data_IF_314346486735
#
_entry.id   IF_314346486735
#
_cell.length_a   1.000
_cell.length_b   1.000
_cell.length_c   1.000
_cell.angle_alpha   90.00
_cell.angle_beta   90.00
_cell.angle_gamma   90.00
#
_symmetry.space_group_name_H-M   'P 1'
#
loop_
_entity.id
_entity.type
_entity.pdbx_description
1 polymer ?
#
# COMPACT_ATOMS: atom_id res chain seq x y z
N UNK A 1 4.50 8.09 -1.40
CA UNK A 1 5.06 7.24 -1.07
C UNK A 1 4.79 6.83 0.00
N UNK A 2 4.48 5.49 0.13
CA UNK A 2 3.70 4.42 1.08
C UNK A 2 4.41 3.49 1.87
N UNK A 3 5.15 3.28 3.08
CA UNK A 3 5.87 2.55 4.02
C UNK A 3 5.12 1.79 4.93
N UNK A 4 5.58 0.57 4.47
CA UNK A 4 4.43 -0.79 5.35
C UNK A 4 5.86 -1.21 5.86
N UNK A 5 5.61 -1.59 7.33
CA UNK A 5 6.34 -2.50 7.73
C UNK A 5 5.65 -3.64 8.29
N UNK A 6 5.79 -4.86 8.20
CA UNK A 6 4.89 -6.38 8.05
C UNK A 6 5.72 -7.39 8.57
N UNK A 7 5.59 -7.87 9.69
CA UNK A 7 6.12 -8.87 10.65
C UNK A 7 6.51 -10.44 9.60
N UNK A 8 7.30 -10.51 9.46
CA UNK A 8 8.06 -12.10 8.56
C UNK A 8 6.68 -12.89 9.59
N UNK A 9 5.91 -13.79 8.56
CA UNK A 9 5.28 -14.73 8.95
C UNK A 9 5.15 -15.42 7.56
N UNK A 10 4.96 -16.80 7.72
CA UNK A 10 4.76 -18.38 7.17
C UNK A 10 3.97 -18.12 6.05
N UNK A 11 2.89 -17.34 6.67
CA UNK A 11 1.50 -17.08 6.07
C UNK A 11 1.39 -15.93 4.98
N UNK A 12 2.30 -15.17 5.04
CA UNK A 12 2.16 -13.98 4.37
C UNK A 12 2.83 -14.17 2.76
N UNK A 13 1.86 -13.82 2.01
CA UNK A 13 2.16 -14.06 0.46
C UNK A 13 2.10 -12.83 -0.35
N UNK A 14 1.45 -12.18 0.09
CA UNK A 14 1.16 -10.63 -0.89
C UNK A 14 0.92 -9.26 -0.06
N UNK A 15 1.44 -7.82 0.04
CA UNK A 15 0.55 -6.97 0.32
C UNK A 15 0.33 -6.31 -0.55
N UNK A 16 -0.90 -5.70 -0.68
CA UNK A 16 -1.84 -4.50 -1.38
C UNK A 16 -1.84 -3.34 -0.69
N UNK A 17 -1.44 -2.56 -1.53
CA UNK A 17 -1.40 -1.09 -0.69
C UNK A 17 -2.64 -0.14 -2.20
N UNK A 18 -3.75 0.57 -1.76
CA UNK A 18 -4.49 0.72 -2.77
C UNK A 18 -4.68 2.16 -1.75
N UNK A 19 -5.01 3.23 -2.66
CA UNK A 19 -4.95 4.65 -2.56
C UNK A 19 -6.67 4.65 -3.52
N UNK A 20 -7.40 5.29 -2.96
CA UNK A 20 -8.51 5.96 -3.52
C UNK A 20 -9.36 7.02 -3.14
N UNK A 21 -9.62 8.19 -4.41
CA UNK A 21 -10.74 9.08 -3.99
C UNK A 21 -11.72 9.15 -4.76
N UNK A 22 -12.66 9.91 -4.49
CA UNK A 22 -13.88 9.45 -5.32
C UNK A 22 -14.16 9.42 -6.78
N UNK A 23 -13.10 9.87 -7.45
CA UNK A 23 -12.97 9.64 -8.80
C UNK A 23 -11.56 9.32 -9.26
N UNK A 24 -10.26 8.97 -8.43
CA UNK A 24 -9.37 8.25 -8.71
C UNK A 24 -9.31 7.01 -7.79
N UNK A 25 -8.47 6.20 -8.46
CA UNK A 25 -8.45 4.78 -8.10
C UNK A 25 -6.67 4.35 -8.53
N UNK A 26 -5.92 3.97 -7.56
CA UNK A 26 -4.70 3.29 -7.70
C UNK A 26 -4.45 2.08 -6.67
N UNK A 27 -3.66 0.93 -7.51
CA UNK A 27 -2.97 0.00 -6.14
C UNK A 27 -1.62 -0.48 -7.07
N UNK A 28 -0.81 -0.36 -5.72
CA UNK A 28 0.52 -1.49 -6.07
C UNK A 28 0.56 -2.75 -5.11
N UNK A 29 1.29 -3.99 -5.48
CA UNK A 29 1.26 -4.98 -4.80
C UNK A 29 2.55 -5.28 -5.05
N UNK A 30 2.87 -6.38 -3.99
CA UNK A 30 3.93 -6.86 -3.95
C UNK A 30 3.76 -8.26 -3.14
N UNK A 31 4.63 -9.02 -3.86
CA UNK A 31 4.74 -10.36 -3.18
C UNK A 31 5.64 -10.58 -2.30
N UNK A 32 5.12 -11.49 -1.04
CA UNK A 32 6.03 -11.63 -0.08
C UNK A 32 6.28 -13.27 0.03
N UNK A 33 7.61 -13.33 0.74
CA UNK A 33 8.33 -14.85 0.58
C UNK A 33 8.47 -15.57 2.09
N UNK A 34 7.11 -15.18 2.87
CA UNK A 34 6.52 -15.24 3.73
C UNK A 34 7.40 -14.55 4.73
N UNK A 35 8.08 -16.03 5.69
CA UNK A 35 8.96 -15.16 6.43
C UNK A 35 10.65 -15.19 6.06
N UNK A 36 10.80 -14.92 5.20
CA UNK A 36 11.85 -14.72 4.18
C UNK A 36 11.41 -13.17 3.74
N UNK A 37 10.14 -12.73 3.61
CA UNK A 37 10.39 -11.36 2.92
C UNK A 37 10.88 -10.30 3.61
N UNK A 38 11.26 -9.22 3.46
CA UNK A 38 11.46 -7.85 3.92
C UNK A 38 10.87 -7.37 4.77
N UNK A 39 11.06 -7.35 6.07
CA UNK A 39 10.12 -6.54 6.87
C UNK A 39 9.62 -4.85 6.47
N UNK A 40 10.32 -4.22 5.96
CA UNK A 40 10.20 -2.76 5.52
C UNK A 40 9.49 -2.94 3.97
N UNK A 41 8.66 -2.46 3.45
CA UNK A 41 7.88 -2.92 1.73
C UNK A 41 7.65 -1.20 1.73
N UNK A 42 8.19 -0.71 0.34
CA UNK A 42 8.00 0.71 0.05
C UNK A 42 7.15 0.53 -0.97
N UNK A 43 5.96 1.05 -1.09
CA UNK A 43 4.87 1.34 -2.67
C UNK A 43 5.00 2.64 -2.50
N UNK A 44 5.23 2.73 -4.38
CA UNK A 44 5.25 4.08 -4.70
C UNK A 44 3.93 4.04 -5.66
N UNK A 45 3.27 5.47 -4.97
CA UNK A 45 2.22 5.93 -5.97
C UNK A 45 2.59 7.23 -6.77
N UNK A 46 2.94 7.38 -7.87
CA UNK A 46 3.82 8.05 -8.63
C UNK A 46 1.88 8.99 -9.59
N UNK A 47 2.27 10.58 -9.93
CA UNK A 47 1.31 11.06 -10.47
C UNK A 47 -0.43 10.75 -9.74
N UNK A 48 -0.17 10.64 -8.49
CA UNK A 48 -1.60 10.99 -7.88
C UNK A 48 -1.86 12.62 -8.20
N UNK A 49 -3.22 12.65 -8.57
CA UNK A 49 -3.83 13.93 -8.49
C UNK A 49 -3.87 14.18 -7.31
N UNK A 50 -3.95 15.82 -6.69
CA UNK A 50 -4.39 16.70 -5.30
C UNK A 50 -5.53 16.27 -5.06
N UNK A 51 -5.55 15.80 -4.15
CA UNK A 51 -7.15 15.24 -3.53
C UNK A 51 -7.02 14.38 -2.06
N UNK A 52 -8.76 14.47 -1.44
CA UNK A 52 -8.67 13.34 -0.11
C UNK A 52 -8.42 12.12 -0.51
N UNK A 53 -7.42 10.98 -0.49
CA UNK A 53 -7.77 9.64 -1.03
C UNK A 53 -7.98 8.78 0.74
N UNK A 54 -8.28 7.90 0.74
CA UNK A 54 -8.49 6.67 1.64
C UNK A 54 -7.29 5.83 1.47
N UNK A 55 -6.13 5.35 1.62
CA UNK A 55 -5.16 4.92 1.72
C UNK A 55 -5.61 3.32 2.33
N UNK A 56 -5.96 2.05 1.63
CA UNK A 56 -6.11 0.74 2.20
C UNK A 56 -4.77 0.07 2.29
N UNK A 57 -4.41 -0.89 3.03
CA UNK A 57 -3.20 -1.60 2.80
C UNK A 57 -3.77 -3.17 3.88
N UNK A 58 -3.44 -4.26 2.60
CA UNK A 58 -4.13 -5.45 3.09
C UNK A 58 -2.99 -6.67 2.49
N UNK A 59 -2.81 -7.44 3.76
CA UNK A 59 -1.48 -8.33 4.09
C UNK A 59 -2.65 -9.96 3.66
N UNK A 60 -2.10 -10.15 2.74
CA UNK A 60 -2.84 -11.30 2.08
C UNK A 60 -1.90 -12.71 2.34
N UNK A 61 -2.82 -13.85 2.30
CA UNK A 61 -2.31 -15.19 2.88
C UNK A 61 -2.16 -16.24 1.15
N UNK A 62 -1.59 -17.13 1.98
CA UNK A 62 -2.12 -18.08 0.52
C UNK A 62 -3.49 -17.95 -0.15
N UNK A 63 -3.53 -18.49 -1.12
CA UNK A 63 -4.86 -18.18 -1.88
C UNK A 63 -5.75 -16.85 -2.13
N UNK A 64 -4.98 -15.64 -1.70
CA UNK A 64 -5.45 -14.45 -1.81
C UNK A 64 -6.25 -13.68 -0.51
N UNK A 65 -6.44 -14.74 0.70
CA UNK A 65 -7.84 -14.36 1.60
C UNK A 65 -6.88 -13.25 2.50
N UNK A 66 -7.43 -12.52 2.81
CA UNK A 66 -7.08 -11.34 4.18
C UNK A 66 -6.51 -11.76 5.32
N UNK A 67 -5.52 -11.77 5.42
CA UNK A 67 -4.82 -12.07 7.04
C UNK A 67 -4.65 -10.69 7.69
N UNK A 68 -4.92 -9.39 7.24
CA UNK A 68 -4.94 -8.18 7.90
C UNK A 68 -5.30 -7.12 7.31
N UNK A 69 -5.87 -6.02 7.76
CA UNK A 69 -6.12 -4.86 7.05
C UNK A 69 -5.62 -3.50 7.47
N UNK A 70 -5.40 -2.72 7.26
CA UNK A 70 -4.99 -0.98 7.89
C UNK A 70 -6.00 -0.06 6.95
N UNK A 71 -6.36 0.86 7.28
CA UNK A 71 -6.61 1.81 6.29
C UNK A 71 -6.17 3.58 6.92
N UNK A 72 -6.03 4.52 6.51
CA UNK A 72 -5.95 5.68 6.41
C UNK A 72 -6.32 6.57 5.62
N UNK A 73 -6.72 7.67 6.37
CA UNK A 73 -7.12 9.45 5.32
C UNK A 73 -5.56 9.83 5.27
N UNK A 74 -5.21 10.37 3.91
CA UNK A 74 -4.05 11.20 3.49
C UNK A 74 -4.65 12.60 2.32
N UNK A 75 -3.84 13.28 2.63
CA UNK A 75 -4.19 14.37 1.67
C UNK A 75 -3.25 14.55 0.89
N UNK A 76 -3.34 14.38 -0.72
CA UNK A 76 -2.30 14.72 -1.05
C UNK A 76 -2.15 16.18 -1.68
N UNK A 77 -1.47 16.90 -1.43
CA UNK A 77 -1.31 18.35 -2.05
C UNK A 77 -0.31 18.04 -3.30
N UNK A 78 -0.54 18.63 -4.68
CA UNK A 78 0.72 19.00 -5.47
C UNK A 78 1.77 19.31 -4.93
N UNK A 79 2.81 18.72 -5.04
CA UNK A 79 3.98 19.30 -5.12
C UNK A 79 4.58 20.57 -6.15
N UNK A 80 4.40 21.56 -5.64
CA UNK A 80 4.57 22.37 -6.55
C UNK A 80 6.58 22.03 -6.83
N UNK A 81 7.09 22.17 -7.71
CA UNK A 81 8.37 21.58 -8.24
C UNK A 81 8.73 23.34 -8.10
N UNK A 82 8.87 24.49 -6.78
CA UNK A 82 9.38 26.01 -7.63
C UNK A 82 10.75 25.93 -8.03
N UNK A 83 10.29 26.23 -9.44
CA UNK A 83 11.65 26.58 -10.04
C UNK A 83 12.31 27.67 -9.88
#
# INVERSE_FOLDING_TARGET
>A
MVRAMIEADGENRGMKVVAESIDFYRASEVELDGDKAPRTNLFEFRSLPPGTYQVTATLLGADGHQLAYKHTQVNVVSSGVAR
#
